data_IF_804096563702
#
_entry.id   IF_804096563702
#
_cell.length_a   1.000
_cell.length_b   1.000
_cell.length_c   1.000
_cell.angle_alpha   90.00
_cell.angle_beta   90.00
_cell.angle_gamma   90.00
#
_symmetry.space_group_name_H-M   'P 1'
#
loop_
_entity.id
_entity.type
_entity.pdbx_description
1 polymer ?
#
# COMPACT_ATOMS: atom_id res chain seq x y z
N UNK A 1 -8.61 -4.51 -4.18
CA UNK A 1 -8.40 -3.55 -3.41
C UNK A 1 -9.62 -3.22 -2.54
N UNK A 2 -10.34 -3.25 -2.95
CA UNK A 2 -11.60 -3.51 -2.06
C UNK A 2 -11.33 -4.42 -0.66
N UNK A 3 -11.06 -4.94 -0.98
CA UNK A 3 -11.17 -6.09 0.31
C UNK A 3 -9.99 -5.45 1.25
N UNK A 4 -8.39 -5.55 0.90
CA UNK A 4 -7.68 -4.93 0.97
C UNK A 4 -8.24 -3.26 2.23
N UNK A 5 -8.91 -2.51 1.61
CA UNK A 5 -9.39 -1.32 2.40
C UNK A 5 -10.23 -1.44 4.00
N UNK A 6 -11.12 -3.15 3.06
CA UNK A 6 -12.09 -3.20 3.93
C UNK A 6 -11.05 -4.35 5.60
N UNK A 7 -10.15 -4.72 4.95
CA UNK A 7 -8.92 -5.27 6.05
C UNK A 7 -8.35 -4.06 6.83
N UNK A 8 -7.91 -3.23 6.16
CA UNK A 8 -7.18 -1.63 7.24
C UNK A 8 -8.91 -1.34 8.53
N UNK A 9 -9.63 -1.24 7.49
CA UNK A 9 -10.93 -0.97 8.40
C UNK A 9 -11.32 -1.43 9.45
N UNK A 10 -10.67 -3.11 9.36
CA UNK A 10 -11.55 -4.11 10.17
C UNK A 10 -10.37 -3.98 11.40
N UNK A 11 -8.93 -4.17 10.65
CA UNK A 11 -7.64 -4.25 11.84
C UNK A 11 -7.58 -2.91 12.84
N UNK A 12 -8.30 -1.79 12.20
CA UNK A 12 -8.15 -0.21 12.84
C UNK A 12 -9.05 -0.26 13.65
N UNK A 13 -9.35 0.17 14.92
CA UNK A 13 -10.52 0.79 16.08
C UNK A 13 -10.84 2.27 15.20
N UNK A 14 -12.11 1.98 15.12
CA UNK A 14 -12.78 2.95 14.52
C UNK A 14 -13.20 4.23 15.19
N UNK A 15 -12.87 3.80 16.94
CA UNK A 15 -12.99 4.66 17.89
C UNK A 15 -11.76 5.67 18.26
N UNK A 16 -10.75 4.66 17.78
CA UNK A 16 -9.21 5.42 18.37
C UNK A 16 -8.53 6.05 17.07
N UNK A 17 -7.77 7.05 18.05
CA UNK A 17 -6.50 7.89 17.27
C UNK A 17 -5.71 7.19 16.70
N UNK A 18 -5.67 6.58 15.05
CA UNK A 18 -4.32 5.99 14.44
C UNK A 18 -4.06 6.82 13.35
N UNK A 19 -2.97 6.13 13.13
CA UNK A 19 -2.15 6.67 11.67
C UNK A 19 -1.69 5.87 11.21
N UNK A 20 -2.29 5.92 9.54
CA UNK A 20 -2.50 5.36 8.22
C UNK A 20 -1.09 5.37 7.33
N UNK A 21 -0.36 4.54 7.00
CA UNK A 21 0.11 4.79 6.06
C UNK A 21 0.00 4.08 4.35
N UNK A 22 -0.50 4.41 3.64
CA UNK A 22 -1.04 4.37 2.47
C UNK A 22 -0.04 3.99 1.47
N UNK A 23 1.38 3.58 1.14
CA UNK A 23 2.56 3.08 0.05
C UNK A 23 2.48 2.67 -1.03
N UNK A 24 2.94 3.79 -2.12
CA UNK A 24 2.27 3.74 -3.84
C UNK A 24 0.93 3.48 -3.56
N UNK A 25 0.68 4.51 -3.76
CA UNK A 25 -0.36 5.47 -2.94
C UNK A 25 -1.06 5.58 -4.51
N UNK A 26 -0.80 5.51 -5.81
CA UNK A 26 -1.20 6.40 -6.92
C UNK A 26 -2.27 7.17 -6.68
N UNK A 27 -3.43 6.87 -6.64
CA UNK A 27 -4.61 7.67 -6.61
C UNK A 27 -5.26 7.96 -5.26
N UNK A 28 -4.33 7.48 -4.75
CA UNK A 28 -4.79 7.29 -2.95
C UNK A 28 -6.20 6.98 -2.50
N UNK A 29 -6.69 6.00 -3.48
CA UNK A 29 -7.59 5.46 -3.61
C UNK A 29 -8.06 4.24 -2.45
N UNK A 30 -6.61 3.67 -1.60
CA UNK A 30 -6.69 3.18 -0.38
C UNK A 30 -6.81 3.78 0.57
N UNK A 31 -5.76 4.78 0.99
CA UNK A 31 -5.50 5.85 2.02
C UNK A 31 -7.21 6.81 2.28
N UNK A 32 -7.59 7.52 1.00
CA UNK A 32 -8.88 8.21 1.46
C UNK A 32 -10.09 6.98 1.95
N UNK A 33 -9.77 6.07 1.23
CA UNK A 33 -11.24 4.83 1.60
C UNK A 33 -11.14 4.75 3.32
N UNK A 34 -9.56 4.04 3.59
CA UNK A 34 -9.72 4.16 5.25
C UNK A 34 -9.83 5.37 5.60
N UNK A 35 -9.68 6.86 5.23
CA UNK A 35 -10.14 7.63 6.22
C UNK A 35 -11.53 7.94 6.20
N UNK A 36 -12.43 8.03 5.44
CA UNK A 36 -13.98 7.34 5.30
C UNK A 36 -14.43 7.09 6.01
N UNK A 37 -13.80 5.51 6.46
CA UNK A 37 -14.27 4.88 7.13
C UNK A 37 -13.89 4.92 8.62
N UNK A 38 -12.42 5.56 8.76
CA UNK A 38 -11.84 5.72 9.89
C UNK A 38 -11.86 7.08 10.69
N UNK A 39 -12.78 8.10 11.51
CA UNK A 39 -13.74 9.15 11.25
C UNK A 39 -11.92 9.45 12.06
N UNK A 40 -11.07 9.47 12.97
CA UNK A 40 -10.28 9.26 13.92
C UNK A 40 -8.86 9.29 13.13
N UNK A 41 -8.78 8.64 12.38
CA UNK A 41 -7.30 8.31 11.70
C UNK A 41 -6.45 9.27 10.87
N UNK A 42 -5.14 9.55 11.35
CA UNK A 42 -4.90 10.90 9.85
C UNK A 42 -3.69 9.73 8.97
N UNK A 43 -3.96 10.13 7.45
CA UNK A 43 -3.56 8.68 6.69
C UNK A 43 -2.67 10.19 5.92
N UNK A 44 -1.36 9.33 5.67
CA UNK A 44 0.06 9.81 4.76
C UNK A 44 -0.66 8.68 3.57
N UNK A 45 -0.76 9.82 2.63
CA UNK A 45 -0.23 9.08 1.31
C UNK A 45 1.38 9.06 0.62
N UNK A 46 1.70 8.14 0.49
CA UNK A 46 3.60 8.39 -0.26
C UNK A 46 3.27 7.53 -1.61
N UNK A 47 3.39 8.70 -2.26
CA UNK A 47 3.56 8.17 -3.77
C UNK A 47 4.90 8.99 -4.70
N UNK A 48 5.36 8.01 -5.54
CA UNK A 48 6.41 8.22 -6.09
C UNK A 48 6.77 9.44 -7.42
N UNK A 49 5.32 9.24 -8.22
CA UNK A 49 4.87 9.77 -9.36
C UNK A 49 4.26 11.27 -9.01
N UNK A 50 5.15 12.10 -9.63
CA UNK A 50 4.86 13.55 -9.36
C UNK A 50 3.09 13.77 -10.05
N UNK A 51 2.50 13.08 -11.15
CA UNK A 51 1.57 13.32 -11.55
C UNK A 51 0.35 12.39 -10.98
N UNK A 52 0.77 11.03 -10.15
CA UNK A 52 -0.25 10.65 -9.04
C UNK A 52 -0.30 11.22 -7.82
N UNK A 53 0.65 12.19 -7.10
CA UNK A 53 0.52 13.02 -6.04
C UNK A 53 -0.67 13.54 -6.60
N UNK A 54 -0.38 15.00 -7.65
CA UNK A 54 -1.46 15.85 -8.19
C UNK A 54 -3.01 14.90 -7.78
N UNK A 55 -2.87 13.94 -8.56
CA UNK A 55 -4.33 13.31 -8.22
C UNK A 55 -4.67 13.14 -7.20
N UNK A 56 -3.59 12.60 -6.27
CA UNK A 56 -4.11 12.60 -4.60
C UNK A 56 -4.63 13.77 -3.91
N UNK A 57 -3.76 14.81 -4.19
CA UNK A 57 -3.99 15.48 -3.53
C UNK A 57 -5.21 17.09 -3.96
N UNK A 58 -5.70 16.30 -5.40
CA UNK A 58 -7.41 16.61 -5.56
C UNK A 58 -8.29 15.75 -5.32
N UNK A 59 -8.02 14.31 -4.85
CA UNK A 59 -9.12 13.81 -4.39
C UNK A 59 -9.35 13.74 -2.90
N UNK A 60 -8.00 13.96 -2.05
CA UNK A 60 -8.29 14.31 -1.00
C UNK A 60 -9.39 15.75 -0.71
N UNK A 61 -9.06 16.35 -1.53
CA UNK A 61 -9.97 17.93 -1.59
C UNK A 61 -11.10 17.43 -1.76
N UNK A 62 -11.47 16.67 -3.21
CA UNK A 62 -12.54 16.00 -3.09
C UNK A 62 -13.60 15.17 -2.60
N UNK A 63 -12.92 14.75 -1.10
CA UNK A 63 -13.45 14.00 -0.37
C UNK A 63 -13.40 14.75 0.74
N UNK A 64 -13.54 15.87 1.03
CA UNK A 64 -13.55 17.27 1.97
C UNK A 64 -12.14 16.49 3.46
N UNK A 65 -11.26 16.06 3.26
CA UNK A 65 -10.06 14.93 4.12
C UNK A 65 -9.09 15.99 4.43
N UNK A 66 -8.71 17.32 3.73
CA UNK A 66 -7.59 18.17 4.09
C UNK A 66 -7.15 18.26 5.58
N UNK A 67 -8.25 18.16 5.90
CA UNK A 67 -7.76 18.07 7.85
C UNK A 67 -7.06 16.98 8.63
N UNK A 68 -7.22 15.50 7.71
CA UNK A 68 -6.64 14.31 8.24
C UNK A 68 -5.67 13.31 7.02
N UNK A 69 -5.67 13.68 6.26
CA UNK A 69 -4.56 13.00 4.87
C UNK A 69 -4.34 14.18 4.05
N UNK A 70 -2.72 13.55 4.34
CA UNK A 70 -1.52 14.55 3.48
C UNK A 70 -0.94 13.52 2.64
N UNK A 71 -0.57 13.98 1.34
CA UNK A 71 0.51 13.53 0.43
C UNK A 71 2.01 13.71 0.11
N UNK A 72 2.48 12.87 0.20
CA UNK A 72 4.26 12.94 0.18
C UNK A 72 5.02 11.93 -0.99
N UNK A 73 6.04 12.99 -1.65
CA UNK A 73 6.95 12.13 -2.51
C UNK A 73 7.14 11.19 -1.50
N UNK A 74 7.05 9.96 -1.91
CA UNK A 74 7.86 8.84 -0.94
C UNK A 74 8.48 7.96 -1.80
N UNK A 75 9.81 7.41 -2.02
CA UNK A 75 9.97 6.27 -2.47
C UNK A 75 9.78 4.75 -1.31
N UNK A 76 9.34 4.24 -1.72
CA UNK A 76 8.80 3.05 -1.31
C UNK A 76 10.33 1.65 -0.99
N UNK A 77 10.86 1.44 -1.97
CA UNK A 77 12.06 1.18 -1.86
C UNK A 77 13.02 1.80 -1.49
N UNK A 78 13.28 3.40 -0.42
CA UNK A 78 14.29 3.60 0.50
C UNK A 78 13.54 3.64 1.59
N UNK A 79 14.59 4.20 2.66
CA UNK A 79 14.48 4.44 4.05
C UNK A 79 13.41 5.13 4.40
N UNK A 80 12.10 4.77 5.20
CA UNK A 80 11.32 5.87 5.86
C UNK A 80 12.14 7.30 6.38
N UNK A 81 11.64 8.35 5.84
CA UNK A 81 12.42 9.56 6.96
C UNK A 81 12.03 9.65 8.11
N UNK A 82 12.74 9.92 9.00
CA UNK A 82 12.51 10.14 10.82
C UNK A 82 11.16 10.69 11.34
N UNK A 83 11.69 12.27 10.63
CA UNK A 83 10.56 12.84 10.74
C UNK A 83 9.03 12.19 10.88
N UNK A 84 9.03 11.15 10.04
CA UNK A 84 7.81 10.75 9.50
C UNK A 84 6.95 9.82 11.28
N UNK A 85 7.80 9.57 11.76
CA UNK A 85 7.35 8.49 13.26
C UNK A 85 6.78 7.60 12.69
N UNK A 86 5.65 6.87 13.31
CA UNK A 86 5.72 5.52 13.86
C UNK A 86 4.42 5.56 12.97
N UNK A 87 3.75 4.41 12.50
CA UNK A 87 2.27 3.95 11.99
C UNK A 87 1.75 2.76 12.58
N UNK A 88 0.27 2.99 13.12
CA UNK A 88 -0.52 1.84 13.58
C UNK A 88 -0.52 1.32 12.61
N UNK A 89 -0.26 1.26 10.95
CA UNK A 89 -0.98 0.26 9.81
C UNK A 89 -0.29 0.99 8.47
N UNK A 90 0.75 0.16 7.95
CA UNK A 90 1.20 0.59 6.61
C UNK A 90 0.24 -0.38 5.82
N UNK A 91 -0.15 0.19 4.66
CA UNK A 91 -0.87 -1.02 3.63
C UNK A 91 0.06 -0.34 2.34
N UNK A 92 -0.13 -1.44 1.09
CA UNK A 92 0.42 -0.89 0.31
C UNK A 92 -0.22 -1.60 -0.58
N UNK A 93 -0.22 -1.81 -2.02
CA UNK A 93 -0.92 -2.20 -3.44
C UNK A 93 0.66 -1.29 -4.32
N UNK A 94 1.69 -2.52 -4.18
CA UNK A 94 2.46 -1.71 -5.02
C UNK A 94 2.84 -2.66 -6.38
N UNK A 95 3.45 -2.08 -7.19
CA UNK A 95 3.85 -2.88 -8.44
C UNK A 95 3.90 -4.05 -8.13
N UNK A 96 3.63 -5.21 -9.02
CA UNK A 96 4.08 -6.62 -8.76
C UNK A 96 4.13 -7.31 -9.95
N UNK A 97 4.32 -6.52 -11.13
CA UNK A 97 4.45 -7.27 -12.55
C UNK A 97 5.69 -7.92 -12.57
N UNK A 98 5.87 -9.25 -12.87
CA UNK A 98 8.09 -9.12 -13.80
C UNK A 98 7.87 -8.59 -14.65
N UNK A 99 9.16 -7.92 -15.00
CA UNK A 99 9.77 -7.09 -16.11
C UNK A 99 9.52 -7.62 -17.14
N UNK A 100 9.08 -9.38 -17.37
CA UNK A 100 9.52 -9.75 -18.51
C UNK A 100 7.79 -10.01 -18.75
N UNK A 101 6.95 -9.93 -18.23
CA UNK A 101 5.67 -10.04 -18.83
C UNK A 101 4.71 -9.09 -18.69
N UNK A 102 5.48 -7.70 -18.62
CA UNK A 102 4.61 -6.37 -18.95
C UNK A 102 4.67 -6.23 -20.53
N UNK A 103 5.38 -6.60 -21.71
CA UNK A 103 5.05 -6.66 -22.97
C UNK A 103 4.06 -7.63 -23.13
N UNK A 104 3.53 -9.01 -22.27
CA UNK A 104 2.26 -9.33 -22.77
C UNK A 104 0.65 -9.28 -22.38
N UNK A 105 0.99 -7.90 -21.29
CA UNK A 105 -0.51 -7.52 -20.55
C UNK A 105 -1.46 -7.15 -21.74
N UNK A 106 -2.40 -6.63 -21.34
CA UNK A 106 -3.54 -6.46 -22.01
C UNK A 106 -3.14 -4.90 -22.63
N UNK A 107 -3.32 -4.04 -23.73
CA UNK A 107 -3.22 -2.99 -24.03
C UNK A 107 -3.79 -1.87 -23.14
N UNK A 108 -4.81 -2.45 -22.42
CA UNK A 108 -5.71 -1.30 -21.89
C UNK A 108 -4.86 -1.07 -20.74
N UNK A 109 -4.03 -1.71 -20.22
CA UNK A 109 -3.27 -1.93 -18.45
C UNK A 109 -1.38 -1.49 -19.59
N UNK A 110 -1.33 -2.11 -20.58
CA UNK A 110 0.40 -2.00 -20.93
C UNK A 110 0.77 -0.58 -21.53
N UNK A 111 -0.36 0.14 -21.89
CA UNK A 111 -0.58 1.33 -22.78
C UNK A 111 -0.74 2.38 -22.33
N UNK A 112 -1.86 2.17 -21.18
CA UNK A 112 -2.28 3.61 -19.98
C UNK A 112 -2.11 3.71 -18.95
N UNK A 113 -1.56 2.90 -18.52
CA UNK A 113 -1.14 2.34 -17.00
C UNK A 113 0.52 3.16 -16.70
N UNK A 114 0.97 4.08 -16.16
CA UNK A 114 2.21 4.05 -15.94
C UNK A 114 3.34 3.08 -15.84
N UNK A 115 4.55 2.75 -16.63
CA UNK A 115 5.08 1.53 -16.37
C UNK A 115 6.12 1.63 -15.21
N UNK A 116 5.81 2.34 -14.42
CA UNK A 116 6.70 2.48 -13.19
C UNK A 116 5.58 1.81 -11.85
N UNK A 117 4.00 2.08 -12.64
CA UNK A 117 3.09 1.68 -11.65
C UNK A 117 2.93 0.10 -11.74
N UNK A 118 3.48 -0.83 -12.78
CA UNK A 118 3.41 -1.92 -13.21
C UNK A 118 4.36 -3.02 -12.72
N UNK A 119 5.92 -2.53 -12.89
CA UNK A 119 7.15 -3.00 -12.70
C UNK A 119 7.26 -3.24 -11.55
N UNK A 120 7.34 -4.99 -10.98
CA UNK A 120 7.99 -5.27 -9.75
C UNK A 120 9.12 -6.00 -9.68
N UNK A 121 9.86 -5.34 -10.42
CA UNK A 121 11.35 -6.23 -10.81
C UNK A 121 11.41 -7.95 -11.62
N UNK A 122 12.56 -8.43 -11.15
CA UNK A 122 12.61 -9.58 -12.20
C UNK A 122 11.50 -10.53 -11.74
N UNK A 123 11.21 -11.02 -10.84
CA UNK A 123 10.25 -11.46 -10.25
C UNK A 123 8.36 -11.47 -9.90
N UNK A 124 8.53 -9.72 -9.79
CA UNK A 124 7.22 -9.21 -9.23
C UNK A 124 7.82 -8.68 -7.77
N UNK A 125 8.46 -9.31 -7.04
CA UNK A 125 8.66 -8.93 -5.90
C UNK A 125 9.66 -8.19 -5.01
N UNK A 126 10.61 -7.18 -5.55
CA UNK A 126 11.03 -6.44 -4.93
C UNK A 126 10.54 -5.30 -4.05
N UNK A 127 9.04 -4.87 -4.42
CA UNK A 127 8.72 -4.16 -3.54
C UNK A 127 8.50 -4.23 -2.15
N UNK A 128 7.47 -5.62 -2.14
CA UNK A 128 7.15 -6.26 -1.29
C UNK A 128 8.61 -6.65 -0.34
N UNK A 129 9.74 -6.99 -0.73
CA UNK A 129 11.30 -7.06 -0.37
C UNK A 129 11.43 -5.96 0.81
N UNK A 130 11.49 -4.43 -0.10
CA UNK A 130 11.70 -3.76 0.58
C UNK A 130 11.22 -2.85 1.40
N UNK A 131 9.65 -2.79 0.82
CA UNK A 131 8.93 -2.36 1.67
C UNK A 131 8.96 -3.10 3.15
N UNK A 132 8.78 -4.71 3.04
CA UNK A 132 8.69 -5.07 4.52
C UNK A 132 10.61 -5.45 5.53
N UNK A 133 11.80 -4.93 4.51
CA UNK A 133 12.75 -4.96 5.51
C UNK A 133 12.97 -3.47 5.50
N UNK A 134 12.29 -2.60 5.16
CA UNK A 134 12.81 -1.19 5.41
C UNK A 134 11.75 -0.13 6.15
N UNK A 135 10.89 -0.36 5.98
CA UNK A 135 9.24 0.12 6.68
C UNK A 135 8.77 0.07 7.67
N UNK A 136 9.39 -1.37 8.14
CA UNK A 136 8.91 -2.39 9.17
C UNK A 136 9.83 -1.40 11.16
N UNK A 137 10.35 -0.31 10.22
CA UNK A 137 10.75 0.37 11.46
C UNK A 137 10.07 1.37 11.70
N UNK A 138 9.36 1.47 11.12
CA UNK A 138 8.00 2.56 10.60
C UNK A 138 6.88 1.80 11.32
N UNK A 139 7.09 1.37 11.55
CA UNK A 139 5.69 0.43 12.60
C UNK A 139 5.96 0.84 13.94
N UNK A 140 4.44 0.79 14.66
CA UNK A 140 4.16 0.80 16.22
C UNK A 140 4.47 -1.12 16.72
N UNK A 141 4.90 -1.04 17.42
CA UNK A 141 5.09 -2.17 18.21
C UNK A 141 3.45 -3.13 17.92
N UNK A 142 3.13 -3.65 17.49
CA UNK A 142 1.75 -4.50 16.94
C UNK A 142 1.21 -3.74 16.58
N UNK A 143 1.89 -3.01 15.20
CA UNK A 143 1.43 -2.41 14.42
C UNK A 143 1.48 -3.33 13.17
N UNK A 144 0.37 -3.29 11.96
CA UNK A 144 0.14 -4.01 11.14
C UNK A 144 0.65 -3.29 9.76
N UNK A 145 1.05 -4.74 8.92
CA UNK A 145 1.36 -4.58 7.33
C UNK A 145 0.71 -5.35 6.63
N UNK A 146 -0.22 -4.53 6.01
CA UNK A 146 -0.87 -4.84 4.76
C UNK A 146 -0.46 -4.79 3.23
N UNK A 147 -0.56 -6.08 2.43
CA UNK A 147 -0.13 -6.32 1.25
C UNK A 147 -1.50 -6.66 0.37
N UNK A 148 -1.48 -5.73 -1.03
CA UNK A 148 -2.79 -6.06 -2.30
C UNK A 148 -1.40 -7.24 -2.91
N UNK A 149 -1.37 -8.46 -3.12
CA UNK A 149 -0.79 -9.23 -4.18
C UNK A 149 -0.85 -9.54 -5.22
N UNK A 150 -0.30 -10.03 -6.14
CA UNK A 150 -0.23 -10.69 -7.69
C UNK A 150 -0.57 -12.04 -7.63
N UNK A 151 -1.26 -12.34 -7.99
CA UNK A 151 -2.05 -13.95 -8.43
C UNK A 151 -0.50 -14.65 -8.60
N UNK A 152 -0.79 -15.53 -7.31
CA UNK A 152 0.08 -16.46 -6.85
C UNK A 152 1.68 -16.07 -5.83
N UNK A 153 1.59 -15.19 -5.80
CA UNK A 153 2.88 -14.56 -4.78
C UNK A 153 2.49 -14.84 -3.86
N UNK A 154 1.09 -14.81 -3.45
CA UNK A 154 0.59 -14.37 -1.70
C UNK A 154 1.85 -15.52 -0.80
N UNK A 155 2.13 -16.72 -0.83
CA UNK A 155 3.27 -17.41 -0.82
C UNK A 155 4.30 -17.20 -0.28
N UNK A 156 5.27 -16.91 -0.84
CA UNK A 156 6.44 -15.54 -1.47
C UNK A 156 6.48 -15.01 -0.41
N UNK A 157 5.48 -13.85 -0.92
CA UNK A 157 5.05 -12.67 0.50
C UNK A 157 4.86 -12.89 1.98
N UNK A 158 4.36 -14.10 2.11
CA UNK A 158 4.60 -14.40 3.53
C UNK A 158 5.90 -14.68 3.99
N UNK A 159 6.57 -15.70 2.90
CA UNK A 159 7.80 -15.78 2.95
C UNK A 159 8.94 -15.11 3.55
N UNK A 160 8.83 -13.84 2.45
CA UNK A 160 9.47 -12.24 2.87
C UNK A 160 8.95 -11.68 3.93
N UNK A 161 7.35 -11.71 4.46
CA UNK A 161 7.10 -11.39 5.93
C UNK A 161 7.43 -11.88 7.04
N UNK A 162 7.80 -13.13 7.24
CA UNK A 162 8.49 -14.12 8.24
C UNK A 162 9.82 -14.13 8.35
N UNK A 163 10.42 -13.72 7.32
CA UNK A 163 12.08 -13.75 7.13
C UNK A 163 12.25 -12.46 7.94
N UNK A 164 12.23 -11.10 8.48
CA UNK A 164 11.83 -10.16 8.93
C UNK A 164 11.14 -10.29 10.92
N UNK A 165 10.09 -11.17 10.49
CA UNK A 165 10.18 -11.48 12.63
C UNK A 165 8.77 -11.25 12.14
N UNK A 166 7.40 -11.00 10.81
CA UNK A 166 6.27 -10.71 11.39
C UNK A 166 5.62 -12.18 11.77
N UNK A 167 4.57 -12.45 12.89
CA UNK A 167 3.90 -13.39 13.18
C UNK A 167 2.71 -13.10 12.74
N UNK A 168 1.94 -14.02 12.90
CA UNK A 168 -0.20 -13.68 12.57
C UNK A 168 -0.01 -13.85 11.16
N UNK A 169 0.38 -14.07 10.64
CA UNK A 169 0.12 -13.91 8.96
C UNK A 169 -0.87 -14.51 8.59
N UNK A 170 -1.74 -13.94 7.90
CA UNK A 170 -2.98 -14.45 7.15
C UNK A 170 -3.41 -13.85 5.28
N UNK A 171 -3.69 -15.06 4.69
CA UNK A 171 -4.37 -14.72 3.13
C UNK A 171 -5.45 -14.07 3.04
N UNK A 172 -6.00 -12.98 2.70
CA UNK A 172 -7.68 -12.82 2.50
C UNK A 172 -7.88 -12.58 0.76
N UNK A 173 -8.83 -13.53 0.50
CA UNK A 173 -9.37 -13.86 -1.04
C UNK A 173 -10.04 -12.66 -1.00
N UNK A 174 -9.61 -12.41 -2.40
CA UNK A 174 -10.45 -11.21 -3.14
C UNK A 174 -11.85 -11.54 -3.44
N UNK A 175 -12.93 -10.93 -3.79
CA UNK A 175 -14.29 -11.67 -3.73
C UNK A 175 -14.57 -12.68 -5.13
N UNK A 176 -13.79 -12.73 -5.57
CA UNK A 176 -13.94 -14.23 -6.55
C UNK A 176 -12.80 -15.48 -5.98
N UNK A 177 -12.44 -15.17 -4.89
CA UNK A 177 -11.98 -16.22 -4.16
C UNK A 177 -10.24 -16.83 -4.38
N UNK A 178 -9.54 -15.77 -5.15
CA UNK A 178 -8.14 -15.59 -5.57
C UNK A 178 -7.64 -15.18 -4.20
N UNK A 179 -6.42 -15.74 -3.86
CA UNK A 179 -5.48 -15.17 -2.52
C UNK A 179 -4.67 -13.92 -3.43
N UNK A 180 -5.25 -12.89 -2.74
CA UNK A 180 -4.67 -11.54 -2.87
C UNK A 180 -3.91 -10.69 -1.60
#
# INVERSE_FOLDING_TARGET
TEVLVQTVVHELDSGADCRVLDLCAGSGCIGLAAAANLPNARVLLGELDDEALKICRQNIRRNDLTGRVVSLQLDAREKPPTHLGEFDCIVSNPPYIPDGDIAGLDVSVRDYEPHLALKGGADGLDFYRDITRLWTAALRVGGRLLFEVGIGQADEVLRIMRSVGFGDLEITPDLNGIPR
#
